data_IF_198115530068
#
_entry.id   IF_198115530068
#
_cell.length_a   1.000
_cell.length_b   1.000
_cell.length_c   1.000
_cell.angle_alpha   90.00
_cell.angle_beta   90.00
_cell.angle_gamma   90.00
#
_symmetry.space_group_name_H-M   'P 1'
#
loop_
_entity.id
_entity.type
_entity.pdbx_description
1 polymer ?
#
# COMPACT_ATOMS: atom_id res chain seq x y z
N UNK A 1 -13.91 9.68 -15.05
CA UNK A 1 -12.28 9.78 -15.58
C UNK A 1 -11.63 11.20 -15.97
N UNK A 2 -12.22 11.97 -17.12
CA UNK A 2 -11.61 13.15 -16.95
C UNK A 2 -11.99 13.76 -15.61
N UNK A 3 -12.45 14.63 -15.20
CA UNK A 3 -12.69 15.12 -13.90
C UNK A 3 -11.88 14.64 -12.55
N UNK A 4 -11.69 13.45 -12.80
CA UNK A 4 -10.21 13.24 -11.53
C UNK A 4 -8.90 13.51 -12.19
N UNK A 5 -8.61 13.13 -13.67
CA UNK A 5 -7.60 13.95 -13.96
C UNK A 5 -7.29 15.25 -14.47
N UNK A 6 -8.51 16.13 -14.15
CA UNK A 6 -8.03 17.21 -14.45
C UNK A 6 -7.85 18.03 -12.80
N UNK A 7 -8.28 17.40 -11.80
CA UNK A 7 -8.36 17.53 -10.40
C UNK A 7 -6.90 17.02 -9.94
N UNK A 8 -6.65 16.10 -10.16
CA UNK A 8 -4.90 15.81 -9.77
C UNK A 8 -4.01 16.39 -10.50
N UNK A 9 -4.36 17.07 -11.95
CA UNK A 9 -3.11 17.70 -12.37
C UNK A 9 -3.44 19.25 -11.86
N UNK A 10 -4.65 19.54 -11.37
CA UNK A 10 -4.08 20.83 -10.30
C UNK A 10 -3.49 21.34 -9.38
N UNK A 11 -4.20 19.56 -8.71
CA UNK A 11 -3.13 19.58 -6.94
C UNK A 11 -2.01 19.68 -7.26
N UNK A 12 -1.63 18.68 -8.66
CA UNK A 12 0.35 18.77 -8.74
C UNK A 12 0.51 19.97 -8.51
N UNK A 13 -0.17 21.05 -9.50
CA UNK A 13 0.71 22.13 -9.89
C UNK A 13 0.74 23.20 -8.68
N UNK A 14 -0.19 22.43 -7.71
CA UNK A 14 -0.55 23.72 -6.47
C UNK A 14 0.61 23.17 -5.01
N UNK A 15 0.86 21.79 -5.17
CA UNK A 15 2.06 21.55 -4.71
C UNK A 15 3.33 21.42 -4.97
N UNK A 16 3.58 21.88 -6.32
CA UNK A 16 4.92 22.63 -6.64
C UNK A 16 5.23 23.73 -6.66
N UNK A 17 4.51 24.72 -6.33
CA UNK A 17 4.21 26.31 -6.08
C UNK A 17 4.33 26.56 -4.09
N UNK A 18 4.11 25.26 -3.64
CA UNK A 18 4.65 25.80 -2.16
C UNK A 18 5.90 25.13 -1.77
N UNK A 19 6.84 26.52 -1.71
CA UNK A 19 7.97 26.74 -1.55
C UNK A 19 8.58 25.90 -0.36
N UNK A 20 9.93 25.36 -0.11
CA UNK A 20 10.74 25.28 0.97
C UNK A 20 10.31 24.40 2.20
N UNK A 21 10.81 23.32 2.18
CA UNK A 21 10.35 22.14 3.25
C UNK A 21 10.33 22.64 4.89
N UNK A 22 8.81 23.52 4.61
CA UNK A 22 9.10 23.77 6.28
C UNK A 22 8.13 22.63 7.09
N UNK A 23 8.76 22.16 7.75
CA UNK A 23 8.01 20.93 8.67
C UNK A 23 8.00 21.54 10.33
N UNK A 24 6.59 21.44 10.78
CA UNK A 24 5.71 20.57 10.11
C UNK A 24 5.10 20.96 8.94
N UNK A 25 5.22 19.98 8.02
CA UNK A 25 3.69 19.97 6.67
C UNK A 25 2.48 20.52 7.34
N UNK A 26 1.57 21.42 7.00
CA UNK A 26 0.79 21.43 7.31
C UNK A 26 -0.65 20.61 6.57
N UNK A 27 -1.05 20.47 7.11
CA UNK A 27 -2.21 19.35 6.17
C UNK A 27 -3.54 20.37 6.09
N UNK A 28 -3.94 20.22 4.80
CA UNK A 28 -4.96 20.83 3.99
C UNK A 28 -6.20 19.88 3.86
N UNK A 29 -7.12 20.81 4.05
CA UNK A 29 -8.53 19.74 3.93
C UNK A 29 -8.90 18.91 3.24
N UNK A 30 -8.44 19.07 1.90
CA UNK A 30 -7.98 17.77 1.39
C UNK A 30 -7.55 16.42 1.41
N UNK A 31 -6.34 16.88 1.96
CA UNK A 31 -5.59 15.67 2.77
C UNK A 31 -5.92 14.91 3.71
N UNK A 32 -6.98 16.01 4.98
CA UNK A 32 -7.75 15.30 6.05
C UNK A 32 -8.80 14.47 5.27
N UNK A 33 -9.49 14.86 4.46
CA UNK A 33 -10.70 14.22 3.59
C UNK A 33 -10.11 12.70 3.08
N UNK A 34 -8.63 12.53 2.55
CA UNK A 34 -8.20 11.37 2.18
C UNK A 34 -7.98 11.01 3.14
N UNK A 35 -7.15 11.33 4.56
CA UNK A 35 -7.08 10.64 5.62
C UNK A 35 -8.36 10.12 6.15
N UNK A 36 -9.72 10.65 6.07
CA UNK A 36 -10.79 10.18 6.69
C UNK A 36 -11.34 8.60 5.97
N UNK A 37 -10.82 8.66 4.36
CA UNK A 37 -11.43 8.07 3.66
C UNK A 37 -10.60 6.74 3.77
N UNK A 38 -9.23 7.16 3.73
CA UNK A 38 -8.26 5.65 4.22
C UNK A 38 -8.83 5.50 5.04
N UNK A 39 -9.26 5.55 6.43
CA UNK A 39 -9.10 5.31 8.30
C UNK A 39 -10.62 4.43 7.98
N UNK A 40 -11.73 4.69 7.26
CA UNK A 40 -12.57 3.98 7.18
C UNK A 40 -12.85 3.01 5.40
N UNK A 41 -11.75 2.89 5.05
CA UNK A 41 -11.61 1.96 4.12
C UNK A 41 -10.83 0.45 4.90
N UNK A 42 -12.06 -0.69 4.38
CA UNK A 42 -11.35 -1.60 4.83
C UNK A 42 -10.89 -2.36 3.86
N UNK A 43 -9.60 -2.29 3.83
CA UNK A 43 -8.23 -2.17 2.92
C UNK A 43 -7.54 -3.48 3.69
N UNK A 44 -7.97 -4.95 2.96
CA UNK A 44 -7.85 -5.81 3.02
C UNK A 44 -7.85 -7.23 1.91
N UNK A 45 -7.08 -7.85 1.80
CA UNK A 45 -7.09 -8.80 1.31
C UNK A 45 -6.14 -10.22 1.80
N UNK A 46 -7.31 -11.15 1.64
CA UNK A 46 -7.06 -12.72 2.31
C UNK A 46 -5.89 -13.31 1.85
N UNK A 47 -5.01 -13.96 2.28
CA UNK A 47 -3.89 -14.73 1.90
C UNK A 47 -4.56 -15.81 0.73
N UNK A 48 -5.45 -16.60 0.86
CA UNK A 48 -6.52 -17.12 -0.08
C UNK A 48 -6.52 -16.69 -1.83
N UNK A 49 -7.34 -15.33 -1.31
CA UNK A 49 -7.26 -14.79 -2.43
C UNK A 49 -6.33 -14.17 -2.93
N UNK A 50 -5.21 -13.46 -2.65
CA UNK A 50 -3.88 -13.26 -2.94
C UNK A 50 -3.38 -14.07 -3.77
N UNK A 51 -2.79 -15.15 -3.26
CA UNK A 51 -2.24 -16.55 -3.38
C UNK A 51 -3.18 -16.72 -4.64
N UNK A 52 -4.67 -16.76 -5.02
CA UNK A 52 -5.41 -17.61 -6.36
C UNK A 52 -4.86 -16.90 -7.50
N UNK A 53 -4.76 -15.11 -7.02
CA UNK A 53 -5.02 -14.12 -8.00
C UNK A 53 -3.35 -13.92 -8.84
N UNK A 54 -2.47 -14.20 -7.80
CA UNK A 54 -1.24 -14.02 -8.38
C UNK A 54 -0.67 -15.26 -8.53
N UNK A 55 0.35 -15.34 -9.45
CA UNK A 55 1.16 -16.74 -9.29
C UNK A 55 2.27 -16.30 -8.27
N UNK A 56 2.05 -16.43 -7.45
CA UNK A 56 3.53 -16.39 -6.18
C UNK A 56 3.30 -17.61 -5.36
N UNK A 57 5.05 -17.34 -4.39
CA UNK A 57 4.95 -18.47 -3.58
C UNK A 57 4.47 -18.36 -2.58
N UNK A 58 4.27 -18.84 -1.60
CA UNK A 58 4.19 -18.08 0.10
C UNK A 58 5.59 -17.66 0.76
N UNK A 59 6.60 -18.24 0.21
CA UNK A 59 7.82 -17.49 0.48
C UNK A 59 7.86 -15.94 -0.30
N UNK A 60 7.29 -15.36 -1.13
CA UNK A 60 7.31 -13.95 -1.91
C UNK A 60 6.03 -13.53 -0.98
N UNK A 61 4.82 -14.04 -0.31
CA UNK A 61 4.05 -13.24 0.74
C UNK A 61 4.73 -13.21 1.87
N UNK A 62 5.49 -14.07 2.41
CA UNK A 62 6.54 -13.81 3.62
C UNK A 62 7.05 -12.25 3.56
N UNK A 63 7.69 -12.15 2.49
CA UNK A 63 8.48 -11.31 1.90
C UNK A 63 7.48 -10.09 2.12
N UNK A 64 6.28 -10.44 1.27
CA UNK A 64 5.32 -8.92 1.08
C UNK A 64 4.76 -8.58 2.61
N UNK A 65 4.54 -9.81 3.56
CA UNK A 65 4.54 -9.06 5.08
C UNK A 65 5.31 -9.28 6.13
N UNK A 66 6.26 -8.85 5.32
CA UNK A 66 7.89 -8.83 6.25
C UNK A 66 7.86 -10.06 7.91
N UNK A 67 7.44 -10.93 7.18
CA UNK A 67 7.08 -12.31 8.64
C UNK A 67 7.90 -13.51 7.89
N UNK A 68 7.52 -14.56 8.59
CA UNK A 68 8.18 -16.26 8.45
C UNK A 68 7.63 -16.46 7.45
N UNK A 69 7.84 -17.44 6.60
CA UNK A 69 7.11 -18.42 6.00
C UNK A 69 6.40 -19.45 6.91
N UNK A 70 7.07 -20.08 7.71
CA UNK A 70 5.51 -20.50 8.80
C UNK A 70 4.90 -20.03 9.46
N UNK A 71 4.98 -18.64 9.43
CA UNK A 71 3.69 -17.92 9.83
C UNK A 71 2.71 -17.97 8.74
N UNK A 72 3.19 -17.31 7.43
CA UNK A 72 2.37 -17.82 6.16
C UNK A 72 1.92 -19.28 5.84
N UNK A 73 2.00 -20.23 5.76
CA UNK A 73 1.96 -22.02 5.89
C UNK A 73 0.88 -21.78 6.89
N UNK A 74 0.79 -21.13 8.67
CA UNK A 74 -0.08 -21.10 9.34
C UNK A 74 -1.39 -21.05 8.52
N UNK A 75 -1.87 -19.88 7.68
CA UNK A 75 -2.62 -19.08 7.13
C UNK A 75 -3.36 -20.21 6.27
N UNK A 76 -2.88 -20.86 5.47
CA UNK A 76 -3.14 -22.31 4.79
C UNK A 76 -3.52 -23.25 5.34
N UNK A 77 -3.30 -23.43 7.01
CA UNK A 77 -3.27 -24.87 7.13
C UNK A 77 -4.85 -25.12 7.88
N UNK A 78 -5.61 -26.75 7.59
CA UNK A 78 -6.72 -26.45 7.96
C UNK A 78 -7.19 -27.10 9.53
N UNK A 79 -5.77 -27.03 10.29
CA UNK A 79 -5.63 -28.16 11.66
C UNK A 79 -6.47 -27.18 12.76
N UNK A 80 -6.85 -27.62 13.72
CA UNK A 80 -7.40 -26.65 14.66
C UNK A 80 -6.44 -25.59 15.20
N UNK A 81 -5.22 -25.41 14.72
CA UNK A 81 -3.94 -24.47 14.79
C UNK A 81 -3.96 -23.43 14.22
N UNK A 82 -4.96 -23.21 13.60
CA UNK A 82 -5.06 -22.33 12.25
C UNK A 82 -5.20 -20.76 12.77
N UNK A 83 -4.09 -19.71 12.80
CA UNK A 83 -4.36 -18.37 13.20
C UNK A 83 -4.91 -17.87 12.46
N UNK A 84 -6.02 -17.01 12.08
CA UNK A 84 -6.23 -15.91 10.54
C UNK A 84 -4.65 -14.64 10.94
N UNK A 85 -4.28 -14.61 9.84
CA UNK A 85 -4.03 -13.36 9.59
C UNK A 85 -3.99 -12.18 10.37
N UNK A 86 -3.82 -11.22 11.09
CA UNK A 86 -3.88 -10.35 11.37
C UNK A 86 -4.69 -9.22 10.34
N UNK A 87 -5.29 -7.76 10.70
CA UNK A 87 -5.23 -6.80 9.94
C UNK A 87 -4.37 -6.07 9.45
N UNK A 88 -2.79 -6.23 9.79
CA UNK A 88 -1.62 -5.66 9.41
C UNK A 88 -1.47 -6.25 7.73
N UNK A 89 -1.47 -7.58 8.22
CA UNK A 89 -0.53 -8.65 6.89
C UNK A 89 -2.20 -8.41 5.62
N UNK A 90 -3.50 -8.65 6.35
CA UNK A 90 -4.78 -8.66 5.20
C UNK A 90 -4.14 -6.82 5.10
N UNK A 91 -3.89 -5.37 5.57
CA UNK A 91 -3.70 -4.62 4.61
C UNK A 91 -1.95 -4.54 3.62
N UNK A 92 -1.34 -5.14 4.23
CA UNK A 92 0.08 -5.10 3.27
C UNK A 92 -0.33 -6.13 2.17
N UNK A 93 -1.31 -7.65 2.09
CA UNK A 93 -1.27 -7.79 0.85
C UNK A 93 -2.25 -7.10 -0.50
N UNK A 94 -3.05 -6.24 0.32
CA UNK A 94 -4.13 -5.58 -0.47
C UNK A 94 -2.96 -4.06 -0.85
N UNK A 95 -2.48 -3.89 -0.21
CA UNK A 95 -1.29 -2.39 -0.57
C UNK A 95 -0.88 -3.28 -2.16
N UNK A 96 0.36 -4.60 -1.70
CA UNK A 96 0.59 -5.15 -2.84
C UNK A 96 -0.50 -5.51 -4.24
N UNK A 97 -1.66 -6.43 -3.66
CA UNK A 97 -2.56 -6.50 -4.91
C UNK A 97 -2.62 -5.17 -5.72
N UNK A 98 -3.08 -4.42 -4.99
CA UNK A 98 -3.14 -2.67 -5.47
C UNK A 98 -1.85 -2.40 -6.68
N UNK A 99 -0.72 -2.44 -6.14
CA UNK A 99 0.47 -2.21 -6.75
C UNK A 99 0.48 -3.16 -7.78
N UNK A 100 0.61 -4.06 -7.64
CA UNK A 100 0.66 -5.08 -8.88
C UNK A 100 -0.22 -5.11 -10.15
N UNK A 101 -1.60 -4.69 -9.56
CA UNK A 101 -2.50 -4.12 -10.73
C UNK A 101 -2.27 -3.10 -11.59
N UNK A 102 -1.46 -1.95 -10.72
CA UNK A 102 -1.47 -0.51 -11.59
C UNK A 102 -0.03 -0.65 -12.06
N UNK A 103 0.95 -2.07 -11.69
CA UNK A 103 2.72 -1.59 -12.02
C UNK A 103 2.42 -0.75 -13.04
N UNK A 104 2.08 -1.62 -14.29
CA UNK A 104 2.94 -0.41 -15.41
C UNK A 104 2.30 0.91 -15.81
N UNK A 105 1.53 1.32 -14.83
CA UNK A 105 0.79 2.81 -14.83
C UNK A 105 1.37 3.55 -13.87
N UNK A 106 2.54 3.06 -12.84
CA UNK A 106 2.60 3.97 -11.69
C UNK A 106 3.88 4.69 -12.56
N UNK A 107 3.42 6.00 -12.52
CA UNK A 107 4.63 6.99 -12.88
C UNK A 107 6.09 6.66 -12.15
N UNK A 108 6.90 6.31 -13.47
CA UNK A 108 8.60 6.35 -12.69
C UNK A 108 8.57 7.19 -11.66
N UNK A 109 8.80 7.89 -11.53
CA UNK A 109 9.40 9.31 -10.20
C UNK A 109 8.40 8.58 -9.21
N UNK A 110 7.49 8.19 -8.92
CA UNK A 110 6.49 7.51 -8.04
C UNK A 110 7.19 6.26 -7.53
N UNK A 111 7.87 5.18 -8.50
CA UNK A 111 8.38 4.32 -8.48
C UNK A 111 9.39 4.82 -8.09
N UNK A 112 10.30 5.09 -8.00
CA UNK A 112 12.08 5.91 -7.75
C UNK A 112 11.77 6.53 -6.00
N UNK A 113 10.21 7.03 -6.15
CA UNK A 113 10.30 7.42 -4.40
C UNK A 113 10.18 5.85 -3.55
N UNK A 114 9.26 5.05 -4.43
CA UNK A 114 8.82 4.11 -3.35
C UNK A 114 10.12 3.24 -3.07
N UNK A 115 11.03 3.28 -4.25
CA UNK A 115 12.07 1.76 -3.72
C UNK A 115 13.33 2.90 -3.57
N UNK A 116 13.17 4.44 -3.07
CA UNK A 116 14.81 5.44 -3.01
C UNK A 116 14.72 4.71 -1.50
N UNK A 117 15.96 4.07 -0.97
CA UNK A 117 16.19 3.52 0.24
C UNK A 117 16.13 4.73 1.00
N UNK A 118 15.58 4.84 1.92
CA UNK A 118 15.32 6.00 3.18
C UNK A 118 16.26 6.24 4.36
N UNK A 119 17.01 7.47 4.15
CA UNK A 119 17.78 8.13 5.00
C UNK A 119 16.82 8.34 5.83
N UNK A 120 16.33 7.31 6.83
CA UNK A 120 16.07 7.53 8.27
C UNK A 120 16.57 7.88 8.62
N UNK A 121 17.40 9.62 9.25
CA UNK A 121 18.09 9.75 9.63
C UNK A 121 17.48 9.65 11.42
N UNK A 122 18.08 8.54 12.00
CA UNK A 122 18.01 8.30 13.69
C UNK A 122 18.78 9.40 14.31
#
# INVERSE_FOLDING_TARGET
MERLEQLAQELAQQRESKGEHVYPYPITEREQILIRLYSYCELGMTPQLFYNKWDLTREDMALICSCSVHTVNGWFNTSRRCYPPNAGYLRHLAIMDFLLEDFETIPKPLLERLFSKGELVI
#
